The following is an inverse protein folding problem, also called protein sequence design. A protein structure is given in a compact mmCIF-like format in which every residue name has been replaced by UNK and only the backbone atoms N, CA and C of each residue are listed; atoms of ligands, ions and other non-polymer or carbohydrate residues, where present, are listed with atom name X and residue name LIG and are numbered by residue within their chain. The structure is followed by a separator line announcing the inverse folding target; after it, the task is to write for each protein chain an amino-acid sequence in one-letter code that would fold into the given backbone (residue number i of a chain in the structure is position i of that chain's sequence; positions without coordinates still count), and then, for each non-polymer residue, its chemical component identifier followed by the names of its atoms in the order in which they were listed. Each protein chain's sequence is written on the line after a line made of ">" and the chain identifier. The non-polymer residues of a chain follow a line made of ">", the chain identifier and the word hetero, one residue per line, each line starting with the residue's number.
data_IF_735210471576
#
_entry.id   IF_735210471576
#
_cell.length_a   1.000
_cell.length_b   1.000
_cell.length_c   1.000
_cell.angle_alpha   90.00
_cell.angle_beta   90.00
_cell.angle_gamma   90.00
#
_symmetry.space_group_name_H-M   'P 1'
#
loop_
_entity.id
_entity.type
_entity.pdbx_description
1 polymer ?
#
# COMPACT_ATOMS: atom_id res chain seq x y z
N UNK A 1 -10.02 -19.36 6.20
CA UNK A 1 -9.31 -18.31 5.42
C UNK A 1 -10.66 -17.00 5.78
N UNK A 2 -9.96 -16.23 6.24
CA UNK A 2 -11.06 -14.88 6.50
C UNK A 2 -10.04 -13.48 5.21
N UNK A 3 -10.94 -13.34 4.83
CA UNK A 3 -10.74 -12.12 3.75
C UNK A 3 -11.07 -10.81 4.81
N UNK A 4 -9.81 -9.94 4.62
CA UNK A 4 -9.92 -8.39 5.32
C UNK A 4 -10.55 -7.93 4.04
N UNK A 5 -11.26 -6.58 4.16
CA UNK A 5 -11.44 -5.81 3.24
C UNK A 5 -11.68 -4.55 4.07
N UNK A 6 -10.93 -3.35 3.51
CA UNK A 6 -10.18 -2.12 3.84
C UNK A 6 -10.42 -1.32 2.74
N UNK A 7 -10.26 0.05 3.47
CA UNK A 7 -10.99 1.42 2.24
C UNK A 7 -9.16 1.32 1.99
N UNK A 8 -9.36 2.13 0.78
CA UNK A 8 -7.86 2.62 0.18
C UNK A 8 -8.08 3.28 -0.97
N UNK A 9 -6.91 4.01 -1.36
CA UNK A 9 -6.66 5.37 -2.08
C UNK A 9 -5.75 4.86 -3.13
N UNK A 10 -5.80 4.52 -4.63
CA UNK A 10 -5.43 4.68 -5.46
C UNK A 10 -4.43 5.54 -5.98
N UNK A 11 -2.81 5.25 -5.86
CA UNK A 11 -1.91 6.63 -6.02
C UNK A 11 -2.31 7.12 -7.78
N UNK A 12 -2.03 8.60 -7.92
CA UNK A 12 -2.20 8.87 -9.47
C UNK A 12 -1.60 8.69 -10.52
N UNK A 13 -0.30 7.82 -10.66
CA UNK A 13 0.42 7.17 -11.29
C UNK A 13 -0.36 5.81 -11.50
N UNK A 14 -1.09 5.31 -10.41
CA UNK A 14 -1.61 4.02 -11.03
C UNK A 14 -2.63 3.97 -12.27
N UNK A 15 -2.49 3.46 -13.37
CA UNK A 15 -3.31 3.35 -14.73
C UNK A 15 -4.24 2.77 -14.28
N UNK A 16 -5.55 2.88 -15.13
CA UNK A 16 -6.64 1.51 -14.36
C UNK A 16 -6.52 0.70 -14.89
N UNK A 17 -5.88 0.10 -14.20
CA UNK A 17 -5.38 -1.21 -13.19
C UNK A 17 -6.65 -2.11 -13.32
N UNK A 18 -6.21 -3.50 -14.22
CA UNK A 18 -7.33 -4.59 -14.54
C UNK A 18 -7.45 -5.42 -12.69
N UNK A 19 -8.80 -5.15 -12.39
CA UNK A 19 -9.52 -6.12 -11.65
C UNK A 19 -8.95 -6.36 -9.91
N UNK A 20 -7.60 -6.83 -9.73
CA UNK A 20 -6.93 -6.96 -8.77
C UNK A 20 -5.62 -7.66 -8.52
N UNK A 21 -4.95 -7.66 -7.47
CA UNK A 21 -3.47 -8.03 -7.63
C UNK A 21 -3.12 -9.02 -6.11
N UNK A 22 -3.68 -10.31 -6.84
CA UNK A 22 -2.95 -11.48 -5.74
C UNK A 22 -1.62 -11.96 -5.46
N UNK A 23 -1.17 -11.71 -4.55
CA UNK A 23 0.43 -11.91 -3.51
C UNK A 23 0.63 -12.17 -1.96
N UNK A 24 1.22 -11.80 -2.02
CA UNK A 24 1.78 -12.39 -0.15
C UNK A 24 1.80 -10.86 0.06
N UNK A 25 1.31 -10.51 1.34
CA UNK A 25 1.74 -9.35 1.95
C UNK A 25 3.29 -9.29 2.67
N UNK A 26 4.11 -8.47 2.73
CA UNK A 26 5.42 -8.41 3.32
C UNK A 26 5.31 -7.03 4.03
N UNK A 27 6.00 -7.16 4.85
CA UNK A 27 6.06 -6.21 5.79
C UNK A 27 7.53 -6.26 6.75
N UNK A 28 8.35 -5.55 5.84
CA UNK A 28 9.91 -4.73 6.97
C UNK A 28 9.95 -4.11 7.39
N UNK A 29 9.58 -3.77 8.64
CA UNK A 29 9.87 -2.83 9.66
C UNK A 29 11.15 -2.66 10.31
N UNK A 30 12.10 -3.56 10.25
CA UNK A 30 13.28 -3.92 10.96
C UNK A 30 14.44 -3.37 10.33
N UNK A 31 14.44 -3.45 8.77
CA UNK A 31 15.58 -3.05 7.98
C UNK A 31 14.95 -1.52 7.30
N UNK A 32 15.91 -0.69 7.05
CA UNK A 32 16.06 0.79 6.73
C UNK A 32 15.67 1.04 5.13
N UNK A 33 14.80 0.99 4.76
CA UNK A 33 13.97 1.23 3.02
C UNK A 33 15.43 1.10 1.89
N UNK A 34 15.34 0.06 1.06
CA UNK A 34 16.54 0.03 -0.06
C UNK A 34 18.27 -0.88 0.39
N UNK A 35 17.78 -1.07 1.58
CA UNK A 35 19.40 -1.33 1.60
C UNK A 35 18.97 -3.09 1.00
N UNK A 36 20.08 -3.83 1.84
CA UNK A 36 20.02 -5.43 0.70
C UNK A 36 19.19 -6.16 1.69
N UNK A 37 19.36 -5.81 3.15
CA UNK A 37 18.59 -6.86 3.92
C UNK A 37 16.90 -6.28 3.71
N UNK A 38 16.56 -5.27 3.36
CA UNK A 38 14.79 -5.04 3.28
C UNK A 38 14.70 -5.18 2.39
N UNK A 39 15.18 -5.73 0.88
CA UNK A 39 15.03 -6.21 -0.09
C UNK A 39 14.46 -7.64 -0.23
N UNK A 40 15.21 -8.36 0.77
CA UNK A 40 15.27 -9.70 0.76
C UNK A 40 13.71 -10.43 1.28
N UNK A 41 13.28 -11.23 0.43
CA UNK A 41 11.97 -12.03 0.49
C UNK A 41 10.93 -10.85 0.01
N UNK A 42 11.30 -9.82 -0.68
CA UNK A 42 9.89 -8.64 -0.83
C UNK A 42 9.44 -9.44 -2.84
N UNK A 43 10.76 -9.87 -3.22
CA UNK A 43 10.12 -10.53 -4.50
C UNK A 43 8.81 -11.65 -4.70
N UNK A 44 7.68 -11.01 -5.76
CA UNK A 44 6.46 -11.30 -6.29
C UNK A 44 5.32 -11.30 -5.32
N UNK A 45 5.44 -10.07 -4.22
CA UNK A 45 4.66 -9.56 -2.57
C UNK A 45 3.97 -8.35 -2.74
N UNK A 46 3.10 -8.25 -2.10
CA UNK A 46 2.42 -6.69 -2.30
C UNK A 46 3.54 -6.34 -0.67
N UNK A 47 3.89 -5.03 -0.75
CA UNK A 47 4.58 -4.72 0.21
C UNK A 47 4.11 -3.43 0.75
N UNK A 48 3.90 -3.68 2.23
CA UNK A 48 3.34 -2.69 3.55
C UNK A 48 4.22 -1.91 3.96
N UNK A 49 4.04 -0.53 3.59
CA UNK A 49 5.10 0.48 4.19
C UNK A 49 4.20 1.40 4.94
N UNK A 50 4.83 1.78 6.02
CA UNK A 50 4.44 2.62 6.91
C UNK A 50 5.20 4.20 6.03
N UNK A 51 4.03 5.74 6.09
CA UNK A 51 4.30 6.64 5.50
C UNK A 51 5.78 7.23 6.71
N UNK A 52 5.33 7.20 8.20
CA UNK A 52 6.67 7.64 9.06
C UNK A 52 8.27 6.70 8.65
N UNK A 53 8.35 5.96 7.72
CA UNK A 53 9.30 4.84 7.88
C UNK A 53 10.20 6.11 6.38
N UNK A 54 8.65 6.30 5.38
CA UNK A 54 9.39 6.97 4.08
C UNK A 54 9.87 8.03 4.28
N UNK A 55 9.16 9.25 5.55
CA UNK A 55 9.63 9.90 5.96
C UNK A 55 11.23 10.39 6.17
N UNK A 56 11.65 9.17 7.12
CA UNK A 56 12.37 8.93 7.56
C UNK A 56 13.79 8.32 7.04
N UNK A 57 13.70 7.78 5.87
CA UNK A 57 14.35 7.43 5.09
C UNK A 57 15.20 8.15 4.26
N UNK A 58 16.50 8.36 4.20
CA UNK A 58 17.24 9.08 3.27
C UNK A 58 17.33 8.89 1.74
N UNK A 59 16.63 7.73 1.49
CA UNK A 59 16.78 6.61 0.00
C UNK A 59 15.02 7.69 -0.42
N UNK A 60 14.66 7.99 0.04
CA UNK A 60 13.61 7.91 -0.22
C UNK A 60 12.75 9.58 -0.04
N UNK A 61 12.87 10.60 -0.78
CA UNK A 61 12.45 11.41 -1.04
C UNK A 61 10.95 11.93 -0.94
N UNK A 62 10.56 11.13 -1.64
CA UNK A 62 8.77 11.08 -1.64
C UNK A 62 7.96 9.44 -1.50
N UNK A 63 7.12 9.90 -1.79
CA UNK A 63 6.29 8.30 -1.84
C UNK A 63 6.56 7.27 -3.24
N UNK A 64 6.80 7.88 -3.85
CA UNK A 64 7.10 7.76 -5.52
C UNK A 64 8.67 6.28 -5.70
N UNK A 65 9.25 7.37 -4.79
CA UNK A 65 10.76 6.77 -5.17
C UNK A 65 10.67 5.54 -3.95
N UNK A 66 9.74 5.84 -2.85
CA UNK A 66 9.76 4.44 -1.99
C UNK A 66 9.13 3.27 -2.94
N UNK A 67 8.25 3.43 -3.52
CA UNK A 67 7.41 2.70 -4.41
C UNK A 67 8.57 1.88 -5.83
N UNK A 68 9.51 3.11 -6.26
CA UNK A 68 10.17 2.37 -7.14
C UNK A 68 11.15 1.74 -6.19
N UNK A 69 11.56 1.55 -4.83
CA UNK A 69 12.21 0.68 -3.84
C UNK A 69 11.83 -0.64 -4.19
N UNK A 70 10.68 -0.89 -4.01
CA UNK A 70 9.67 -2.13 -4.19
C UNK A 70 10.02 -2.75 -5.44
N UNK A 71 9.29 -1.79 -6.34
CA UNK A 71 9.67 -2.03 -7.47
C UNK A 71 10.73 -3.08 -7.93
N UNK A 72 11.94 -2.16 -7.06
CA UNK A 72 13.38 -2.70 -7.73
C UNK A 72 13.68 -4.44 -6.77
N UNK A 73 12.97 -4.58 -5.77
CA UNK A 73 13.38 -5.50 -4.95
C UNK A 73 12.31 -6.49 -5.61
N UNK A 74 11.00 -6.36 -6.42
CA UNK A 74 10.59 -7.62 -7.09
C UNK A 74 9.15 -7.64 -7.01
N UNK A 75 8.84 -6.35 -6.26
CA UNK A 75 7.21 -6.39 -5.83
C UNK A 75 6.23 -6.30 -6.28
N UNK A 76 4.86 -6.64 -6.47
CA UNK A 76 3.72 -6.77 -7.47
C UNK A 76 2.66 -5.44 -6.89
N UNK A 77 2.89 -4.97 -6.09
CA UNK A 77 2.39 -3.87 -5.61
C UNK A 77 3.04 -3.55 -4.13
N UNK A 78 2.93 -1.81 -4.03
CA UNK A 78 2.67 -1.22 -2.43
C UNK A 78 1.92 -0.61 -1.72
N UNK A 79 1.33 -1.10 -0.57
CA UNK A 79 0.50 -0.58 0.54
C UNK A 79 1.09 0.63 1.29
N UNK A 80 0.79 2.08 1.28
CA UNK A 80 1.39 2.74 2.47
C UNK A 80 0.23 3.37 3.13
N UNK A 81 0.66 3.19 4.39
CA UNK A 81 -0.20 3.27 5.75
C UNK A 81 0.08 4.37 6.19
N UNK A 82 -1.05 5.40 6.16
CA UNK A 82 -0.83 6.44 6.96
C UNK A 82 -0.65 6.67 8.37
N UNK A 83 0.15 6.58 8.75
CA UNK A 83 0.48 6.38 10.28
C UNK A 83 0.76 7.59 11.29
N UNK A 84 0.48 8.43 10.21
CA UNK A 84 1.54 9.98 10.83
C UNK A 84 -0.06 10.54 11.20
N UNK A 85 0.25 11.50 12.60
CA UNK A 85 -0.97 12.25 12.96
C UNK A 85 -1.45 13.44 12.21
N UNK A 86 -0.83 14.16 11.33
CA UNK A 86 -0.75 15.21 10.84
C UNK A 86 -1.92 15.35 9.98
N UNK A 87 -2.58 14.46 9.08
CA UNK A 87 -4.07 14.49 8.51
C UNK A 87 -5.20 14.69 9.58
N UNK A 88 -4.97 14.50 10.84
CA UNK A 88 -6.05 14.53 11.78
C UNK A 88 -6.16 13.31 12.69
N UNK A 89 -7.18 12.61 13.59
CA UNK A 89 -6.76 11.89 14.86
C UNK A 89 -7.31 10.42 14.04
N UNK A 90 -7.90 10.53 12.88
CA UNK A 90 -8.59 9.44 11.88
C UNK A 90 -7.35 9.23 10.86
N UNK A 91 -6.25 9.79 10.87
CA UNK A 91 -5.27 9.40 9.84
C UNK A 91 -5.35 9.16 8.40
N UNK A 92 -6.54 9.91 7.85
CA UNK A 92 -7.47 9.10 6.19
C UNK A 92 -6.48 8.87 5.13
N UNK A 93 -6.80 8.10 4.93
CA UNK A 93 -6.30 7.82 3.49
C UNK A 93 -6.10 8.79 2.51
N UNK A 94 -5.45 9.55 1.82
CA UNK A 94 -5.11 10.15 0.99
C UNK A 94 -4.78 10.19 -0.58
N UNK A 95 -4.94 10.64 -1.86
CA UNK A 95 -4.56 10.07 -2.79
C UNK A 95 -2.67 10.97 -3.16
N UNK A 96 -1.66 9.83 -3.01
CA UNK A 96 -0.14 10.01 -3.23
C UNK A 96 0.06 10.71 -4.64
N UNK A 97 0.65 11.24 -5.05
CA UNK A 97 0.94 12.34 -6.42
C UNK A 97 2.34 12.04 -6.61
N UNK A 98 2.72 12.68 -7.51
CA UNK A 98 4.00 12.34 -8.42
C UNK A 98 4.68 14.14 -8.30
N UNK A 99 5.30 13.62 -7.01
CA UNK A 99 6.15 14.92 -6.76
C UNK A 99 7.16 15.70 -7.56
N UNK A 100 7.55 15.86 -8.89
CA UNK A 100 8.58 15.70 -9.69
C UNK A 100 9.05 14.71 -9.59
N UNK A 101 8.92 13.47 -9.37
CA UNK A 101 9.82 11.95 -9.60
C UNK A 101 8.60 11.01 -10.54
N UNK A 102 9.46 10.18 -11.49
CA UNK A 102 8.96 9.55 -12.47
C UNK A 102 7.24 8.28 -11.86
N UNK A 103 6.76 8.21 -12.69
CA UNK A 103 5.81 7.15 -12.04
C UNK A 103 6.58 5.78 -11.53
N UNK A 104 6.45 4.97 -10.84
CA UNK A 104 6.61 3.55 -10.34
C UNK A 104 6.11 2.88 -11.55
N UNK A 105 6.38 1.40 -11.90
CA UNK A 105 5.99 0.46 -12.77
C UNK A 105 4.97 -0.41 -12.33
N UNK A 106 4.85 -0.26 -11.40
CA UNK A 106 3.77 -0.94 -10.03
C UNK A 106 2.83 -0.11 -9.35
N UNK A 107 1.18 -1.07 -9.58
CA UNK A 107 0.89 -0.43 -8.30
C UNK A 107 0.63 -0.13 -7.25
N UNK A 108 -0.02 1.14 -6.50
CA UNK A 108 0.59 1.64 -5.16
C UNK A 108 -1.08 2.29 -4.44
N UNK A 109 -1.40 1.64 -3.57
CA UNK A 109 -1.92 2.43 -2.58
C UNK A 109 -1.62 2.87 -1.28
N UNK A 110 -3.20 3.85 -0.64
CA UNK A 110 -2.78 4.37 0.45
C UNK A 110 -3.89 3.90 1.39
N UNK A 111 -3.41 3.30 2.88
CA UNK A 111 -4.56 3.07 3.64
C UNK A 111 -4.12 3.58 4.87
N UNK A 112 -5.66 3.97 5.33
CA UNK A 112 -6.09 5.28 6.41
C UNK A 112 -5.31 3.99 7.47
N UNK A 113 -5.18 4.91 8.62
CA UNK A 113 -4.07 4.11 9.84
C UNK A 113 -4.71 3.17 10.82
N UNK A 114 -6.15 3.88 10.90
CA UNK A 114 -7.03 2.09 11.04
C UNK A 114 -7.33 0.92 10.80
N UNK A 115 -7.41 1.37 9.37
CA UNK A 115 -7.34 -0.07 8.59
C UNK A 115 -5.79 -0.48 8.27
N UNK A 116 -4.86 0.38 8.17
CA UNK A 116 -3.75 -0.19 7.95
C UNK A 116 -2.96 -0.87 9.49
N UNK A 117 -3.05 -0.72 10.40
CA UNK A 117 -3.07 -1.04 11.46
C UNK A 117 -3.53 -2.46 11.97
N UNK A 118 -5.01 -2.78 11.17
CA UNK A 118 -5.39 -4.03 10.92
C UNK A 118 -4.70 -5.19 10.15
N UNK A 119 -4.11 -4.67 8.64
CA UNK A 119 -3.72 -4.96 7.75
C UNK A 119 -2.03 -5.16 8.14
N UNK A 120 -1.37 -4.67 8.91
CA UNK A 120 -0.19 -4.37 9.49
C UNK A 120 -0.20 -5.59 10.67
N UNK A 121 -1.30 -5.63 11.07
CA UNK A 121 -0.99 -6.97 12.74
C UNK A 121 -1.25 -7.94 11.95
N UNK A 122 -2.32 -8.11 10.75
CA UNK A 122 -2.62 -9.58 9.33
C UNK A 122 -1.15 -9.85 9.14
N UNK A 123 -0.51 -8.88 8.37
CA UNK A 123 1.04 -8.96 7.46
C UNK A 123 1.64 -9.94 8.92
N UNK A 124 1.78 -9.60 10.32
CA UNK A 124 2.86 -10.20 11.45
C UNK A 124 2.43 -11.13 11.93
N UNK A 125 1.01 -11.40 11.68
CA UNK A 125 0.48 -13.22 11.90
C UNK A 125 0.50 -14.14 11.00
N UNK A 126 0.61 -13.63 9.69
CA UNK A 126 0.40 -14.12 8.59
C UNK A 126 1.98 -14.98 7.78
N UNK A 127 2.68 -15.96 8.70
CA UNK A 127 3.46 -16.99 8.13
C UNK A 127 2.88 -18.02 7.37
N UNK A 128 3.57 -18.82 6.44
CA UNK A 128 3.16 -17.75 5.20
C UNK A 128 1.96 -17.80 4.55
N UNK A 129 0.95 -16.89 4.98
CA UNK A 129 -0.41 -16.85 4.76
C UNK A 129 -0.28 -15.92 3.52
N UNK A 130 -1.08 -16.60 1.92
CA UNK A 130 -0.86 -15.77 0.77
C UNK A 130 -2.15 -15.21 1.25
N UNK A 131 -2.03 -13.50 1.24
CA UNK A 131 -3.33 -12.39 1.73
C UNK A 131 -3.42 -12.20 0.26
N UNK A 132 -4.49 -12.75 -0.96
CA UNK A 132 -4.62 -12.14 -2.02
C UNK A 132 -5.21 -10.80 -1.44
N UNK A 133 -5.06 -9.86 -1.85
CA UNK A 133 -5.10 -8.32 -2.27
C UNK A 133 -6.09 -8.06 -3.43
N UNK A 134 -6.98 -8.28 -3.29
CA UNK A 134 -8.13 -7.55 -4.34
C UNK A 134 -8.39 -6.07 -4.15
N UNK A 135 -7.42 -5.23 -5.43
CA UNK A 135 -7.80 -3.86 -5.00
C UNK A 135 -8.91 -3.08 -6.24
N UNK A 136 -9.79 -3.02 -5.85
CA UNK A 136 -11.14 -2.61 -6.86
C UNK A 136 -11.14 -1.33 -6.61
N UNK A 137 -11.72 -0.43 -7.85
CA UNK A 137 -12.54 0.63 -7.39
C UNK A 137 -13.70 0.16 -7.14
N UNK A 138 -14.08 0.97 -5.84
CA UNK A 138 -15.56 1.00 -5.60
C UNK A 138 -15.86 1.99 -6.64
N UNK A 139 -17.27 1.45 -7.40
CA UNK A 139 -18.18 2.11 -8.08
C UNK A 139 -19.00 2.64 -7.16
N UNK A 140 -18.47 4.43 -6.20
CA UNK A 140 -19.82 4.62 -5.15
C UNK A 140 -21.31 3.91 -6.37
N UNK A 141 -21.78 3.00 -5.12
CA UNK A 141 -22.76 2.76 -6.37
C UNK A 141 -24.18 3.77 -5.96
N UNK A 142 -24.29 4.02 -7.48
CA UNK A 142 -25.59 5.22 -7.72
C UNK A 142 -26.28 4.87 -6.84
N UNK A 143 -26.83 4.92 -6.35
CA UNK A 143 -28.20 5.55 -5.04
C UNK A 143 -29.40 5.04 -6.47
N UNK A 144 -29.38 3.91 -6.64
CA UNK A 144 -30.55 2.82 -7.15
C UNK A 144 -31.83 3.44 -5.67
N UNK A 145 -32.36 4.67 -6.05
CA UNK A 145 -33.45 4.98 -5.18
C UNK A 145 -34.13 4.19 -5.90
N UNK A 146 -34.91 2.90 -6.06
CA UNK A 146 -36.01 2.19 -6.54
C UNK A 146 -37.13 3.29 -5.38
N UNK A 147 -38.57 3.72 -6.52
CA UNK A 147 -39.74 3.57 -6.80
C UNK A 147 -40.21 4.85 -4.96
N UNK A 148 -40.32 5.76 -5.14
CA UNK A 148 -41.62 5.79 -5.09
C UNK A 148 -42.77 6.53 -6.59
#
# INVERSE_FOLDING_TARGET
>A
SGVCEVDLVPAVWNPRFGDAVHARLAADEAHELGTTEWRDGLDSTVVLLLRSMIQRSPATPDWAAAVWLCAAAGARAAVVVNDLPDDGPTQPAFRMGLFGSPAPPIPAFMVGGKDGELVRDMARQAAPALLGVSVASVRSGGAALGLC
#
